data_IF_737841060971
#
_entry.id   IF_737841060971
#
_cell.length_a   1.000
_cell.length_b   1.000
_cell.length_c   1.000
_cell.angle_alpha   90.00
_cell.angle_beta   90.00
_cell.angle_gamma   90.00
#
_symmetry.space_group_name_H-M   'P 1'
#
loop_
_entity.id
_entity.type
_entity.pdbx_description
1 polymer ?
#
# COMPACT_ATOMS: atom_id res chain seq x y z
N UNK A 1 13.32 5.12 -1.75
CA UNK A 1 12.42 4.84 -2.11
C UNK A 1 11.51 6.37 -2.61
N UNK A 2 11.91 6.50 -3.73
CA UNK A 2 11.96 8.12 -4.44
C UNK A 2 10.27 8.23 -4.14
N UNK A 3 9.47 9.69 -3.23
CA UNK A 3 8.38 9.40 -3.31
C UNK A 3 7.50 10.33 -4.04
N UNK A 4 7.21 10.38 -5.28
CA UNK A 4 6.42 11.18 -5.58
C UNK A 4 4.98 10.15 -5.93
N UNK A 5 4.17 10.95 -5.23
CA UNK A 5 2.71 10.27 -5.80
C UNK A 5 2.40 10.51 -7.43
N UNK A 6 1.95 9.76 -8.22
CA UNK A 6 1.88 10.45 -9.50
C UNK A 6 2.37 11.52 -9.77
N UNK A 7 3.51 11.60 -10.22
CA UNK A 7 3.38 13.38 -11.07
C UNK A 7 3.21 13.79 -12.33
N UNK A 8 2.35 14.68 -13.18
CA UNK A 8 2.15 15.07 -14.17
C UNK A 8 3.02 16.50 -13.81
N UNK A 9 3.78 16.36 -14.66
CA UNK A 9 4.37 18.10 -15.46
C UNK A 9 4.20 18.42 -16.86
N UNK A 10 3.17 19.39 -16.94
CA UNK A 10 2.85 19.95 -18.17
C UNK A 10 4.13 20.91 -18.64
N UNK A 11 4.86 21.53 -19.85
CA UNK A 11 5.64 22.39 -20.53
C UNK A 11 4.67 23.14 -20.22
N UNK A 12 5.46 24.12 -19.44
CA UNK A 12 5.18 25.99 -19.40
C UNK A 12 4.22 26.40 -20.94
N UNK A 13 3.39 26.87 -21.06
CA UNK A 13 2.72 27.28 -22.06
C UNK A 13 3.60 28.24 -22.76
N UNK A 14 4.20 28.51 -23.98
CA UNK A 14 4.37 29.24 -25.11
C UNK A 14 6.03 28.63 -24.61
N UNK A 15 6.67 28.65 -23.49
CA UNK A 15 7.81 27.82 -23.60
C UNK A 15 8.72 27.31 -24.28
N UNK A 16 10.10 26.99 -24.10
CA UNK A 16 10.99 26.18 -24.71
C UNK A 16 10.55 24.79 -24.98
N UNK A 17 9.67 24.56 -24.06
CA UNK A 17 10.12 22.94 -24.34
C UNK A 17 8.74 22.79 -24.75
N UNK A 18 7.46 23.48 -24.79
CA UNK A 18 6.64 23.43 -25.53
C UNK A 18 6.52 23.91 -26.57
N UNK A 19 6.97 24.74 -27.19
CA UNK A 19 7.74 24.82 -28.48
C UNK A 19 8.08 23.81 -29.54
N UNK A 20 9.15 23.31 -28.52
CA UNK A 20 10.12 21.95 -29.41
C UNK A 20 9.10 21.12 -29.11
N UNK A 21 8.08 20.74 -28.27
CA UNK A 21 6.81 19.77 -29.10
C UNK A 21 6.48 18.67 -27.68
N UNK A 22 7.46 19.43 -26.56
CA UNK A 22 6.58 18.31 -25.28
C UNK A 22 5.65 19.09 -24.60
N UNK A 23 4.32 18.33 -24.84
CA UNK A 23 2.89 18.67 -24.19
C UNK A 23 2.75 18.23 -22.42
N UNK A 24 3.68 16.67 -21.93
CA UNK A 24 3.23 16.65 -20.85
C UNK A 24 4.52 15.57 -20.76
N UNK A 25 4.77 15.43 -19.11
CA UNK A 25 5.41 13.86 -19.09
C UNK A 25 4.74 13.70 -17.40
N UNK A 26 4.50 12.36 -17.24
CA UNK A 26 3.41 11.26 -16.67
C UNK A 26 4.31 10.49 -15.81
N UNK A 27 4.51 9.99 -14.17
CA UNK A 27 5.72 9.66 -14.06
C UNK A 27 4.11 8.30 -13.12
N UNK A 28 4.25 7.45 -12.93
CA UNK A 28 3.11 6.53 -12.27
C UNK A 28 4.37 5.22 -11.75
N UNK A 29 4.33 5.97 -10.45
CA UNK A 29 4.93 4.87 -9.38
C UNK A 29 4.40 3.97 -9.38
N UNK A 30 4.17 3.19 -9.05
CA UNK A 30 3.57 1.64 -8.42
C UNK A 30 4.34 1.44 -6.83
N UNK A 31 3.52 2.38 -6.20
CA UNK A 31 3.69 2.54 -5.02
C UNK A 31 2.67 1.80 -4.40
N UNK A 32 1.38 1.15 -5.22
CA UNK A 32 0.81 0.02 -4.00
C UNK A 32 1.85 -1.26 -4.23
N UNK A 33 2.53 -1.80 -4.91
CA UNK A 33 3.02 -3.31 -4.70
C UNK A 33 3.49 -3.03 -3.32
N UNK A 34 4.14 -2.72 -2.62
CA UNK A 34 4.49 -3.06 -1.05
C UNK A 34 3.09 -3.28 -0.62
N UNK A 35 1.96 -2.48 -0.84
CA UNK A 35 0.36 -3.12 -0.58
C UNK A 35 0.00 -4.17 -1.29
N UNK A 36 -0.07 -4.25 -2.48
CA UNK A 36 -0.72 -4.52 -3.76
C UNK A 36 -0.16 -6.12 -3.81
N UNK A 37 1.16 -6.28 -3.79
CA UNK A 37 2.42 -7.41 -4.63
C UNK A 37 1.44 -8.77 -4.09
N UNK A 38 0.35 -8.80 -2.95
CA UNK A 38 -0.07 -9.95 -2.28
C UNK A 38 -1.85 -9.65 -2.37
N UNK A 39 -1.99 -8.56 -2.24
CA UNK A 39 -3.69 -7.77 -1.59
C UNK A 39 -3.61 -8.42 0.09
N UNK A 40 -2.51 -8.34 0.66
CA UNK A 40 -2.61 -8.83 2.08
C UNK A 40 -2.79 -7.91 2.73
N UNK A 41 -4.28 -7.90 3.64
CA UNK A 41 -4.54 -6.46 4.51
C UNK A 41 -4.85 -7.51 5.64
N UNK A 42 -4.81 -6.97 6.14
CA UNK A 42 -4.84 -7.32 8.15
C UNK A 42 -6.19 -8.06 8.13
N UNK A 43 -7.04 -6.99 7.68
CA UNK A 43 -8.26 -7.13 7.57
C UNK A 43 -9.29 -7.29 6.93
N UNK A 44 -8.35 -8.06 5.83
CA UNK A 44 -9.31 -8.50 4.58
C UNK A 44 -10.25 -9.57 4.60
N UNK A 45 -10.16 -10.31 5.68
CA UNK A 45 -11.31 -11.30 6.15
C UNK A 45 -12.20 -10.79 7.35
N UNK A 46 -13.50 -10.05 6.53
CA UNK A 46 -14.60 -9.92 7.24
C UNK A 46 -15.47 -10.56 8.40
N UNK A 47 -14.88 -11.81 8.63
CA UNK A 47 -15.34 -12.86 9.21
C UNK A 47 -14.84 -12.32 10.85
N UNK A 48 -13.59 -11.95 10.74
CA UNK A 48 -12.62 -11.16 11.87
C UNK A 48 -13.47 -9.98 12.53
N UNK A 49 -14.49 -9.10 11.71
CA UNK A 49 -15.49 -8.00 12.71
C UNK A 49 -16.14 -8.81 13.56
N UNK A 50 -16.25 -10.17 13.27
CA UNK A 50 -17.42 -11.06 14.90
C UNK A 50 -16.63 -10.96 15.98
N UNK A 51 -15.03 -10.79 15.80
CA UNK A 51 -14.34 -11.24 16.87
C UNK A 51 -14.74 -9.73 18.18
N UNK A 52 -15.20 -8.79 17.39
CA UNK A 52 -15.25 -7.38 17.78
C UNK A 52 -16.87 -7.35 18.42
N UNK A 53 -17.33 -8.59 18.23
CA UNK A 53 -18.76 -8.24 18.74
C UNK A 53 -19.35 -8.98 20.01
N UNK A 54 -20.58 -8.86 20.97
CA UNK A 54 -20.63 -9.12 21.89
C UNK A 54 -20.82 -10.29 21.45
N UNK A 55 -20.61 -11.68 22.53
CA UNK A 55 -20.57 -12.97 22.40
C UNK A 55 -21.82 -13.60 22.55
N UNK A 56 -22.83 -12.36 23.02
CA UNK A 56 -24.25 -12.70 23.48
C UNK A 56 -25.01 -12.38 22.00
N UNK A 57 -24.60 -11.17 21.79
CA UNK A 57 -25.17 -11.10 20.05
C UNK A 57 -25.04 -12.43 18.96
N UNK A 58 -23.46 -12.59 19.30
CA UNK A 58 -23.53 -13.87 18.00
C UNK A 58 -24.42 -14.97 17.96
N UNK A 59 -24.34 -15.01 20.08
CA UNK A 59 -24.80 -16.47 20.32
C UNK A 59 -26.46 -16.73 19.49
N UNK A 60 -27.00 -15.30 19.68
CA UNK A 60 -28.48 -14.92 19.56
C UNK A 60 -28.94 -15.08 17.81
N UNK A 61 -28.32 -14.59 17.47
CA UNK A 61 -28.18 -14.66 16.01
C UNK A 61 -27.70 -16.22 15.72
N UNK A 62 -26.80 -17.28 15.93
CA UNK A 62 -26.96 -18.57 15.98
C UNK A 62 -28.03 -19.07 16.17
N UNK A 63 -28.99 -18.95 17.34
CA UNK A 63 -29.91 -19.49 17.75
C UNK A 63 -31.11 -19.19 16.62
N UNK A 64 -31.30 -17.86 16.19
CA UNK A 64 -32.16 -17.71 15.55
C UNK A 64 -32.13 -17.40 13.86
N UNK A 65 -31.15 -17.28 13.41
CA UNK A 65 -30.50 -17.66 11.96
C UNK A 65 -29.80 -18.66 11.80
N UNK A 66 -30.28 -19.52 11.04
CA UNK A 66 -28.70 -20.53 10.77
C UNK A 66 -27.77 -20.35 9.62
N UNK A 67 -27.65 -19.10 9.75
CA UNK A 67 -26.71 -18.13 8.84
C UNK A 67 -25.41 -17.96 9.17
N UNK A 68 -24.94 -18.12 10.94
CA UNK A 68 -23.67 -17.43 10.97
C UNK A 68 -22.64 -18.26 11.50
N UNK A 69 -21.92 -18.85 10.84
CA UNK A 69 -20.96 -19.94 11.14
C UNK A 69 -20.09 -19.40 11.89
N UNK A 70 -20.25 -18.61 13.15
CA UNK A 70 -18.95 -18.29 13.67
C UNK A 70 -18.22 -19.23 14.66
N UNK A 71 -16.40 -19.27 14.09
CA UNK A 71 -15.92 -19.47 15.38
C UNK A 71 -15.03 -18.96 15.78
N UNK A 72 -14.43 -18.57 17.09
CA UNK A 72 -13.75 -17.59 17.46
C UNK A 72 -12.39 -18.30 17.45
N UNK A 73 -12.03 -18.99 17.76
CA UNK A 73 -10.64 -19.54 17.39
C UNK A 73 -9.77 -19.64 15.99
N UNK A 74 -11.54 -19.45 15.17
CA UNK A 74 -10.73 -19.81 13.06
C UNK A 74 -10.60 -18.63 12.95
N UNK A 75 -11.41 -17.47 13.41
CA UNK A 75 -11.31 -15.71 13.13
C UNK A 75 -9.91 -15.28 13.96
N UNK A 76 -9.47 -15.85 14.98
CA UNK A 76 -8.44 -15.47 15.48
C UNK A 76 -7.05 -16.17 15.27
N UNK A 77 -7.05 -16.61 14.45
CA UNK A 77 -6.35 -17.66 13.80
C UNK A 77 -6.31 -16.91 12.13
N UNK A 78 -7.21 -16.48 11.99
CA UNK A 78 -6.95 -15.99 10.36
C UNK A 78 -6.54 -14.09 10.92
N UNK A 79 -6.84 -13.89 11.88
CA UNK A 79 -6.42 -12.74 12.21
C UNK A 79 -5.05 -12.32 12.11
N UNK A 80 -4.25 -13.55 13.42
CA UNK A 80 -3.15 -13.65 13.57
C UNK A 80 -1.79 -13.97 12.03
N UNK A 81 -2.71 -14.87 11.19
CA UNK A 81 -2.06 -15.40 9.63
C UNK A 81 -2.33 -13.77 9.10
N UNK A 82 -3.06 -13.13 9.22
CA UNK A 82 -2.43 -11.91 8.19
C UNK A 82 -2.04 -10.68 8.67
N UNK A 83 -1.83 -11.17 10.08
CA UNK A 83 -0.62 -10.17 10.52
C UNK A 83 0.65 -10.62 10.12
N UNK A 84 0.57 -11.94 10.13
CA UNK A 84 2.00 -12.47 9.80
C UNK A 84 2.36 -12.56 8.62
N UNK A 85 1.02 -12.62 7.70
CA UNK A 85 1.69 -12.02 6.34
C UNK A 85 1.66 -10.78 5.89
N UNK A 86 1.18 -9.90 6.19
CA UNK A 86 1.58 -8.17 6.33
C UNK A 86 2.79 -7.83 6.43
N UNK A 87 3.53 -8.79 7.76
CA UNK A 87 4.54 -8.30 8.20
C UNK A 87 5.87 -9.17 7.15
N UNK A 88 5.44 -10.14 6.78
CA UNK A 88 6.21 -10.98 5.84
C UNK A 88 6.44 -10.45 4.15
N UNK A 89 5.33 -9.57 4.03
CA UNK A 89 5.72 -8.69 2.69
C UNK A 89 6.04 -7.34 3.16
N UNK A 90 6.25 -6.38 4.19
CA UNK A 90 7.06 -5.69 4.40
C UNK A 90 8.54 -5.71 4.19
N UNK A 91 8.81 -6.87 5.05
CA UNK A 91 10.55 -7.51 5.34
C UNK A 91 10.67 -7.89 3.50
N UNK A 92 9.97 -8.62 2.48
CA UNK A 92 10.36 -8.80 1.22
C UNK A 92 10.21 -8.01 0.55
N UNK A 93 9.65 -6.64 0.79
CA UNK A 93 9.52 -5.17 0.38
C UNK A 93 11.03 -4.17 0.35
N UNK A 94 12.05 -4.83 1.29
CA UNK A 94 13.45 -4.11 1.35
C UNK A 94 14.51 -4.05 0.64
N UNK A 95 14.12 -4.89 -0.33
CA UNK A 95 15.07 -5.01 -1.37
C UNK A 95 14.17 -5.40 -2.50
N UNK A 96 13.14 -5.09 -2.72
CA UNK A 96 12.71 -4.64 -4.14
C UNK A 96 12.59 -3.60 -4.18
N UNK A 97 13.14 -2.81 -5.76
CA UNK A 97 13.50 -1.70 -6.27
C UNK A 97 11.50 -2.16 -7.50
N UNK A 98 11.10 -0.99 -7.27
CA UNK A 98 9.83 -0.74 -8.21
C UNK A 98 9.97 0.41 -9.27
N UNK A 99 10.48 -0.35 -10.47
CA UNK A 99 10.63 0.64 -11.14
C UNK A 99 9.11 1.63 -11.88
N UNK A 100 9.15 3.07 -12.31
CA UNK A 100 8.16 3.97 -12.63
C UNK A 100 8.17 3.58 -14.09
N UNK A 101 6.79 3.45 -14.33
CA UNK A 101 5.93 3.48 -15.41
C UNK A 101 6.18 5.16 -15.91
N UNK A 102 6.84 5.41 -17.00
CA UNK A 102 6.61 6.96 -17.30
C UNK A 102 6.21 6.94 -19.06
N UNK A 103 5.13 7.98 -18.86
CA UNK A 103 4.97 8.05 -20.17
C UNK A 103 4.75 10.26 -20.84
N UNK A 104 5.43 10.11 -21.96
CA UNK A 104 5.16 11.34 -22.43
C UNK A 104 4.51 11.23 -23.46
N UNK A 105 4.03 12.82 -23.79
CA UNK A 105 3.13 13.43 -25.18
C UNK A 105 4.05 14.15 -25.07
N UNK A 106 4.44 13.92 -27.06
CA UNK A 106 5.55 14.74 -27.66
C UNK A 106 4.78 15.02 -28.96
N UNK A 107 5.45 16.02 -29.51
CA UNK A 107 5.28 15.96 -31.18
C UNK A 107 6.14 14.37 -32.04
N UNK A 108 5.58 14.46 -32.63
CA UNK A 108 6.05 13.07 -34.09
C UNK A 108 7.48 13.74 -34.16
N UNK A 109 7.86 15.11 -34.59
CA UNK A 109 9.28 15.97 -34.71
C UNK A 109 10.07 15.55 -33.51
N UNK A 110 9.69 15.66 -31.93
CA UNK A 110 10.81 15.33 -31.08
C UNK A 110 11.04 13.80 -31.23
N UNK A 111 9.78 12.75 -31.46
CA UNK A 111 10.54 11.47 -31.38
C UNK A 111 11.04 11.20 -33.16
N UNK A 112 11.22 11.84 -33.93
CA UNK A 112 11.88 11.63 -34.87
C UNK A 112 13.78 11.87 -34.26
N UNK A 113 13.74 13.06 -33.65
CA UNK A 113 15.02 14.04 -33.19
C UNK A 113 15.29 12.85 -32.25
N UNK A 114 14.95 12.78 -31.28
CA UNK A 114 15.43 11.59 -30.24
C UNK A 114 15.41 10.22 -31.11
N UNK A 115 14.41 9.37 -32.18
CA UNK A 115 15.40 8.48 -32.63
C UNK A 115 16.95 8.67 -33.44
N UNK A 116 16.93 9.77 -34.03
CA UNK A 116 18.34 10.02 -34.57
C UNK A 116 19.15 10.50 -33.95
N UNK A 117 19.11 10.75 -32.53
CA UNK A 117 19.70 11.21 -31.24
C UNK A 117 20.17 9.63 -30.88
N UNK A 118 19.39 8.36 -30.34
CA UNK A 118 19.43 7.14 -29.99
C UNK A 118 20.40 6.47 -31.28
N UNK A 119 20.17 6.56 -32.14
CA UNK A 119 21.31 6.14 -33.42
C UNK A 119 22.66 6.60 -33.35
N UNK A 120 22.92 7.53 -32.81
CA UNK A 120 24.20 8.38 -32.96
C UNK A 120 24.82 8.22 -31.23
N UNK A 121 23.87 7.64 -30.41
CA UNK A 121 24.05 7.86 -28.88
C UNK A 121 24.71 5.69 -28.55
N UNK A 122 24.15 5.12 -29.72
CA UNK A 122 24.65 3.86 -29.83
C UNK A 122 26.09 3.42 -30.59
N UNK A 123 26.87 4.70 -30.81
CA UNK A 123 27.92 5.00 -30.85
C UNK A 123 28.92 5.43 -30.33
N UNK A 124 28.58 5.98 -28.87
CA UNK A 124 29.07 6.68 -28.39
C UNK A 124 28.61 6.54 -26.80
N UNK A 125 29.22 5.27 -26.01
CA UNK A 125 29.38 5.03 -24.39
C UNK A 125 30.00 6.39 -23.50
N UNK A 126 29.32 7.07 -22.75
CA UNK A 126 30.00 8.37 -22.76
C UNK A 126 28.95 8.37 -20.89
N UNK A 127 29.91 8.27 -20.08
CA UNK A 127 29.50 8.02 -18.75
C UNK A 127 29.78 9.16 -18.15
N UNK A 128 28.70 10.28 -17.89
CA UNK A 128 28.22 11.70 -17.57
C UNK A 128 28.24 12.09 -16.04
N UNK A 129 29.12 12.15 -15.22
CA UNK A 129 29.52 12.31 -14.18
C UNK A 129 28.56 13.28 -13.22
N UNK A 130 28.36 12.56 -12.20
CA UNK A 130 27.00 13.46 -11.12
C UNK A 130 27.28 15.02 -10.94
N UNK A 131 26.19 15.22 -11.25
CA UNK A 131 26.06 16.84 -10.92
C UNK A 131 25.72 17.03 -9.76
N UNK A 132 26.09 17.56 -9.04
CA UNK A 132 26.11 17.88 -7.80
C UNK A 132 25.15 18.83 -7.33
N UNK A 133 23.71 19.05 -8.24
CA UNK A 133 22.57 20.12 -7.58
C UNK A 133 21.59 19.38 -7.21
N UNK A 134 21.19 20.04 -5.73
CA UNK A 134 20.33 19.84 -5.26
C UNK A 134 19.01 19.52 -6.01
N UNK A 135 18.32 18.08 -5.61
CA UNK A 135 17.42 17.54 -6.64
C UNK A 135 16.00 18.03 -5.91
N UNK A 136 14.94 18.53 -7.13
CA UNK A 136 13.60 18.98 -6.68
C UNK A 136 12.92 17.98 -6.07
N UNK A 137 13.11 16.86 -5.55
CA UNK A 137 12.18 15.44 -4.87
C UNK A 137 13.01 15.30 -3.38
N UNK A 138 12.42 15.03 -2.48
CA UNK A 138 13.38 14.46 -1.62
C UNK A 138 13.22 12.45 -1.68
N UNK A 139 14.35 12.18 -1.16
CA UNK A 139 14.54 10.93 -1.40
C UNK A 139 14.32 10.46 -0.40
N UNK A 140 13.49 9.66 -0.03
CA UNK A 140 13.25 8.74 1.35
C UNK A 140 13.82 7.23 1.43
N UNK A 141 14.38 7.25 2.64
CA UNK A 141 15.24 6.05 3.22
C UNK A 141 13.90 4.68 2.41
N UNK A 142 14.13 3.80 2.02
CA UNK A 142 13.25 2.46 2.19
C UNK A 142 12.40 1.95 3.52
N UNK A 143 13.74 1.41 4.91
CA UNK A 143 13.36 1.42 5.77
C UNK A 143 12.55 2.04 6.41
N UNK A 144 12.85 3.84 6.16
CA UNK A 144 12.23 4.69 7.16
C UNK A 144 10.53 4.50 6.43
N UNK A 145 10.26 4.69 5.27
CA UNK A 145 9.04 3.99 4.41
C UNK A 145 8.29 3.22 5.10
N UNK A 146 9.11 1.88 4.74
CA UNK A 146 8.29 0.46 5.57
C UNK A 146 8.35 0.58 6.50
N UNK A 147 8.96 1.21 7.85
CA UNK A 147 8.81 1.52 9.23
C UNK A 147 7.60 2.22 9.87
N UNK A 148 7.23 2.74 8.64
CA UNK A 148 6.13 4.08 8.61
C UNK A 148 4.83 3.13 8.39
N UNK A 149 5.17 2.49 7.34
CA UNK A 149 3.83 1.48 6.99
C UNK A 149 3.33 0.50 7.51
N UNK A 150 4.70 -0.51 8.67
CA UNK A 150 4.95 -0.84 9.88
C UNK A 150 4.15 0.16 11.16
N UNK A 151 4.05 0.67 11.50
CA UNK A 151 3.66 1.47 12.91
C UNK A 151 2.03 2.00 12.08
N UNK A 152 1.85 2.34 10.68
CA UNK A 152 0.33 2.22 10.55
C UNK A 152 -0.54 1.21 10.44
N UNK A 153 -0.03 0.05 10.23
CA UNK A 153 -0.36 -1.45 10.19
C UNK A 153 -1.25 -1.90 11.53
N UNK A 154 0.45 -1.24 12.63
CA UNK A 154 0.09 -2.12 13.92
C UNK A 154 -0.96 -0.72 14.79
N UNK A 155 -0.65 0.96 14.27
CA UNK A 155 -2.12 1.48 14.89
C UNK A 155 -3.80 0.79 14.87
N UNK A 156 -3.89 0.50 13.63
CA UNK A 156 -4.86 -0.63 13.19
C UNK A 156 -5.42 -1.15 14.14
N UNK A 157 -4.37 -2.45 14.06
CA UNK A 157 -3.91 -3.66 15.06
C UNK A 157 -4.60 -3.26 16.17
N UNK A 158 -3.78 -2.25 17.14
CA UNK A 158 -4.00 -1.79 18.57
C UNK A 158 -5.03 -1.59 18.82
N UNK A 159 -5.62 -0.84 17.87
CA UNK A 159 -7.31 -0.06 18.17
C UNK A 159 -7.99 -1.45 18.43
N UNK A 160 -7.98 -2.33 17.40
CA UNK A 160 -8.70 -3.82 17.14
C UNK A 160 -8.80 -4.33 18.32
N UNK A 161 -7.58 -4.82 18.76
CA UNK A 161 -7.00 -5.93 19.91
C UNK A 161 -7.67 -4.96 20.83
N UNK A 162 -7.89 -3.70 21.56
CA UNK A 162 -8.37 -2.76 22.53
C UNK A 162 -9.61 -2.81 22.35
N UNK A 163 -10.48 -3.07 21.24
CA UNK A 163 -11.98 -2.88 21.38
C UNK A 163 -12.52 -4.67 21.69
N UNK A 164 -11.36 -5.76 21.06
CA UNK A 164 -11.32 -6.91 21.46
C UNK A 164 -11.31 -7.24 23.22
N UNK A 165 -10.27 -6.71 23.74
CA UNK A 165 -9.89 -6.81 24.86
C UNK A 165 -11.31 -5.86 26.23
N UNK A 166 -12.10 -5.38 25.54
CA UNK A 166 -13.37 -3.89 26.28
C UNK A 166 -14.20 -4.70 25.95
N UNK A 167 -14.77 -5.29 24.71
CA UNK A 167 -16.23 -6.18 24.77
C UNK A 167 -16.24 -6.91 25.20
N UNK A 168 -14.59 -7.90 25.56
CA UNK A 168 -15.16 -9.26 26.75
C UNK A 168 -14.71 -8.65 27.94
N UNK A 169 -14.99 -7.27 28.45
CA UNK A 169 -15.11 -6.47 29.41
C UNK A 169 -16.35 -6.27 30.28
N UNK A 170 -16.80 -5.38 29.00
CA UNK A 170 -18.16 -4.62 29.11
C UNK A 170 -19.22 -5.52 29.10
N UNK A 171 -19.16 -7.00 28.46
CA UNK A 171 -20.07 -7.92 28.82
C UNK A 171 -19.50 -9.34 29.54
N UNK A 172 -19.32 -9.01 30.67
CA UNK A 172 -18.77 -10.41 31.55
C UNK A 172 -19.77 -11.17 31.67
N UNK A 173 -20.01 -12.75 31.30
CA UNK A 173 -20.98 -13.33 31.50
C UNK A 173 -21.92 -13.31 32.90
N UNK A 174 -23.21 -12.91 31.97
CA UNK A 174 -24.12 -12.90 33.67
C UNK A 174 -24.51 -14.09 33.63
N UNK A 175 -23.67 -14.38 34.98
CA UNK A 175 -23.55 -15.64 35.69
C UNK A 175 -24.85 -15.45 36.83
N UNK A 176 -25.86 -16.18 35.72
CA UNK A 176 -27.26 -16.88 36.74
C UNK A 176 -27.43 -18.05 36.22
N UNK A 177 -27.87 -18.56 37.59
CA UNK A 177 -28.42 -20.09 37.71
C UNK A 177 -29.46 -20.44 36.68
N UNK A 178 -29.45 -21.63 35.84
CA UNK A 178 -30.56 -22.87 35.82
C UNK A 178 -30.63 -23.72 36.79
N UNK A 179 -31.96 -23.34 37.34
CA UNK A 179 -32.10 -24.28 38.52
C UNK A 179 -32.50 -25.97 38.41
N UNK A 180 -32.44 -26.33 38.91
CA UNK A 180 -32.80 -28.28 39.01
C UNK A 180 -32.04 -29.10 38.28
#
# INVERSE_FOLDING_TARGET
MQDTMGLTMFATPQGKEARDGLIYSQFYRLIKTPFNSTKVYVFDNDSVENLALDLGYIRFLQQEGRGITFSKGVCEFSYMHSKKRAYANLVDNQWKLYSTREEHRISITIMEEIYQQWVQWDLYDADNGTNNRPLPYYIVPTSELLNFLYAQINKYCFLFEHILAHTAKTYPILSYPILS
#
